data_IF_044524365435
#
_entry.id   IF_044524365435
#
_cell.length_a   1.000
_cell.length_b   1.000
_cell.length_c   1.000
_cell.angle_alpha   90.00
_cell.angle_beta   90.00
_cell.angle_gamma   90.00
#
_symmetry.space_group_name_H-M   'P 1'
#
loop_
_entity.id
_entity.type
_entity.pdbx_description
1 polymer ?
#
# COMPACT_ATOMS: atom_id res chain seq x y z
N UNK A 1 12.20 32.80 64.08
CA UNK A 1 13.07 32.26 62.87
C UNK A 1 12.12 30.89 62.27
N UNK A 2 11.76 31.09 61.37
CA UNK A 2 11.81 32.06 60.45
C UNK A 2 13.27 32.36 59.24
N UNK A 3 12.90 30.98 58.52
CA UNK A 3 14.44 31.38 57.54
C UNK A 3 13.95 30.62 56.25
N UNK A 4 13.03 31.83 55.62
CA UNK A 4 12.80 31.67 54.26
C UNK A 4 14.23 30.86 53.32
N UNK A 5 13.45 29.87 52.39
CA UNK A 5 14.28 30.07 51.06
C UNK A 5 13.44 30.46 50.04
N UNK A 6 13.26 31.92 49.54
CA UNK A 6 12.78 32.69 48.47
C UNK A 6 13.70 32.17 47.25
N UNK A 7 13.67 32.16 46.29
CA UNK A 7 14.62 32.37 44.98
C UNK A 7 14.75 30.55 44.21
N UNK A 8 13.44 30.67 43.34
CA UNK A 8 13.62 29.34 42.61
C UNK A 8 12.29 30.19 41.32
N UNK A 9 12.44 31.24 41.17
CA UNK A 9 11.51 31.67 40.08
C UNK A 9 11.87 30.70 38.73
N UNK A 10 10.66 30.35 38.45
CA UNK A 10 10.32 29.38 37.07
C UNK A 10 10.70 30.55 36.46
N UNK A 11 12.01 30.41 35.10
CA UNK A 11 12.31 31.23 34.34
C UNK A 11 12.09 29.88 33.29
N UNK A 12 10.58 30.03 33.46
CA UNK A 12 9.93 29.72 31.91
C UNK A 12 10.32 30.77 30.76
N UNK A 13 11.43 30.53 29.58
CA UNK A 13 11.71 30.83 28.69
C UNK A 13 10.56 31.10 27.70
N UNK A 14 9.48 30.95 28.08
CA UNK A 14 8.02 30.58 27.36
C UNK A 14 7.28 31.09 27.77
N UNK A 15 6.66 32.89 27.64
CA UNK A 15 5.94 33.93 27.77
C UNK A 15 4.29 32.97 28.13
N UNK A 16 3.73 33.18 28.77
CA UNK A 16 3.13 32.81 29.59
C UNK A 16 1.42 33.16 28.54
N UNK A 17 2.23 34.01 27.44
CA UNK A 17 1.00 34.41 26.43
C UNK A 17 1.20 33.62 25.22
N UNK A 18 1.90 32.50 25.04
CA UNK A 18 1.92 31.12 24.29
C UNK A 18 1.33 29.79 24.69
N UNK A 19 0.44 30.28 26.35
CA UNK A 19 -0.64 29.18 27.01
C UNK A 19 -2.07 29.93 26.80
N UNK A 20 -2.09 30.95 26.64
CA UNK A 20 -3.65 31.18 26.30
C UNK A 20 -4.18 30.16 25.13
N UNK A 21 -5.04 29.50 25.88
CA UNK A 21 -5.35 28.49 25.19
C UNK A 21 -6.82 28.48 24.99
N UNK A 22 -6.96 29.50 23.27
CA UNK A 22 -7.93 29.42 22.87
C UNK A 22 -8.31 27.75 22.82
N UNK A 23 -9.25 27.57 23.19
CA UNK A 23 -10.08 26.31 23.75
C UNK A 23 -10.71 25.79 22.15
N UNK A 24 -9.73 24.39 21.90
CA UNK A 24 -9.74 24.00 20.24
C UNK A 24 -11.11 23.65 20.12
N UNK A 25 -11.46 24.12 18.72
CA UNK A 25 -12.58 24.34 18.05
C UNK A 25 -13.03 22.66 18.09
N UNK A 26 -14.17 22.08 18.51
CA UNK A 26 -14.27 20.24 18.19
C UNK A 26 -15.02 21.01 16.92
N UNK A 27 -15.05 20.37 15.94
CA UNK A 27 -15.74 20.41 15.03
C UNK A 27 -17.26 19.41 14.92
N UNK A 28 -18.35 20.16 14.03
CA UNK A 28 -19.35 18.87 14.14
C UNK A 28 -18.81 17.43 13.54
N UNK A 29 -19.26 16.53 14.30
CA UNK A 29 -19.14 15.04 13.72
C UNK A 29 -20.40 14.75 12.74
N UNK A 30 -19.56 13.97 11.84
CA UNK A 30 -20.56 13.55 10.80
C UNK A 30 -19.55 12.71 10.47
N UNK A 31 -20.13 10.98 10.07
CA UNK A 31 -20.08 9.91 10.02
C UNK A 31 -19.01 10.02 8.85
N UNK A 32 -18.01 9.36 8.97
CA UNK A 32 -16.80 9.01 7.91
C UNK A 32 -15.49 10.21 8.28
N UNK A 33 -16.01 11.04 8.39
CA UNK A 33 -15.53 12.75 8.34
C UNK A 33 -14.46 12.66 9.51
N UNK A 34 -14.58 11.59 11.30
CA UNK A 34 -13.77 11.36 12.14
C UNK A 34 -14.11 12.71 13.21
N UNK A 35 -13.50 12.51 14.27
CA UNK A 35 -13.43 13.10 15.55
C UNK A 35 -12.27 14.30 14.83
N UNK A 36 -12.98 15.95 14.65
CA UNK A 36 -11.59 16.74 14.20
C UNK A 36 -11.88 18.01 15.31
N UNK A 37 -10.83 18.46 15.57
CA UNK A 37 -10.22 19.70 16.58
C UNK A 37 -9.30 20.22 15.28
N UNK A 38 -9.71 21.82 15.63
CA UNK A 38 -8.73 22.90 15.23
C UNK A 38 -8.53 24.18 16.46
N UNK A 39 -7.48 24.75 16.23
CA UNK A 39 -7.29 25.93 16.92
C UNK A 39 -7.86 27.25 16.06
N UNK A 40 -8.69 28.00 16.97
CA UNK A 40 -9.12 29.29 16.17
C UNK A 40 -8.61 30.45 15.57
N UNK A 41 -7.33 30.01 15.41
CA UNK A 41 -5.97 31.25 14.23
C UNK A 41 -6.04 29.94 13.20
N UNK A 42 -6.17 28.88 13.28
CA UNK A 42 -5.66 28.04 11.87
C UNK A 42 -4.77 27.94 12.35
N UNK A 43 -3.74 27.39 12.62
CA UNK A 43 -2.37 27.39 13.27
C UNK A 43 -1.96 25.91 13.34
N UNK A 44 -3.39 25.39 14.11
CA UNK A 44 -3.49 23.64 14.23
C UNK A 44 -4.73 22.67 14.10
N UNK A 45 -4.21 21.66 13.56
CA UNK A 45 -6.01 20.61 13.62
C UNK A 45 -5.29 19.47 13.51
N UNK A 46 -6.46 18.56 14.60
CA UNK A 46 -6.23 17.31 14.64
C UNK A 46 -7.56 16.18 14.38
N UNK A 47 -7.29 15.32 13.55
CA UNK A 47 -8.22 14.40 13.02
C UNK A 47 -8.21 12.90 13.63
N UNK A 48 -8.78 12.62 14.41
CA UNK A 48 -9.01 11.04 13.83
C UNK A 48 -10.37 10.24 13.66
N UNK A 49 -9.79 10.07 12.90
CA UNK A 49 -10.49 8.47 11.80
C UNK A 49 -10.10 7.49 12.30
N UNK A 50 -11.68 6.59 11.87
CA UNK A 50 -11.35 4.92 11.67
C UNK A 50 -12.26 4.37 10.95
N UNK A 51 -12.12 3.28 10.62
CA UNK A 51 -12.45 2.13 9.73
C UNK A 51 -13.06 0.93 10.32
N UNK A 52 -14.14 0.39 10.20
CA UNK A 52 -13.83 -1.11 10.27
C UNK A 52 -14.34 -2.26 8.66
N UNK A 53 -14.25 -2.65 8.46
CA UNK A 53 -14.54 -3.86 7.50
C UNK A 53 -14.85 -5.13 8.00
N UNK A 54 -15.95 -5.60 7.46
CA UNK A 54 -15.88 -7.12 8.11
C UNK A 54 -16.70 -7.94 6.40
N UNK A 55 -15.91 -9.20 6.15
CA UNK A 55 -16.33 -10.02 5.50
C UNK A 55 -16.75 -11.34 5.87
N UNK A 56 -17.89 -11.72 4.92
CA UNK A 56 -18.20 -13.32 4.55
C UNK A 56 -17.71 -13.86 3.31
N UNK A 57 -16.57 -14.69 3.16
CA UNK A 57 -16.20 -15.06 1.91
C UNK A 57 -16.59 -16.88 1.79
N UNK A 58 -16.79 -17.04 0.61
CA UNK A 58 -17.16 -18.27 -0.16
C UNK A 58 -15.94 -18.64 -0.73
N UNK A 59 -15.66 -19.89 -0.59
CA UNK A 59 -14.15 -20.50 -2.11
C UNK A 59 -14.64 -21.74 -2.25
N UNK A 60 -14.36 -22.15 -3.59
CA UNK A 60 -14.56 -23.26 -3.87
C UNK A 60 -13.71 -23.62 -4.93
N UNK A 61 -13.01 -24.75 -5.47
CA UNK A 61 -11.93 -25.20 -6.34
C UNK A 61 -12.76 -26.09 -7.47
N UNK A 62 -12.28 -26.02 -8.34
CA UNK A 62 -13.16 -26.83 -10.05
C UNK A 62 -12.58 -28.03 -9.51
N UNK A 63 -13.13 -29.34 -9.42
CA UNK A 63 -13.48 -30.70 -9.07
C UNK A 63 -13.29 -30.75 -7.59
N UNK A 64 -13.52 -29.93 -7.09
CA UNK A 64 -13.79 -29.89 -5.45
C UNK A 64 -14.90 -29.78 -5.01
N UNK A 65 -15.81 -30.92 -3.88
CA UNK A 65 -16.93 -30.21 -3.84
C UNK A 65 -17.17 -29.64 -2.41
N UNK A 66 -16.13 -29.37 -1.61
CA UNK A 66 -15.65 -28.61 -0.34
C UNK A 66 -16.54 -27.22 -0.81
N UNK A 67 -17.25 -26.47 -0.27
CA UNK A 67 -16.64 -25.26 -0.02
C UNK A 67 -15.99 -24.91 1.66
N UNK A 68 -15.47 -24.33 1.33
CA UNK A 68 -14.61 -23.36 2.18
C UNK A 68 -15.68 -21.84 2.34
N UNK A 69 -15.56 -21.79 4.13
CA UNK A 69 -16.40 -20.67 4.31
C UNK A 69 -15.88 -19.80 5.70
N UNK A 70 -15.95 -18.51 5.55
CA UNK A 70 -14.72 -17.64 6.49
C UNK A 70 -15.49 -16.20 6.52
N UNK A 71 -15.88 -16.19 8.22
CA UNK A 71 -16.34 -14.93 8.61
C UNK A 71 -14.57 -14.24 9.10
N UNK A 72 -14.58 -12.98 8.83
CA UNK A 72 -13.58 -12.12 9.26
C UNK A 72 -13.43 -10.88 9.22
N UNK A 73 -13.25 -10.18 10.99
CA UNK A 73 -12.79 -8.39 10.66
C UNK A 73 -11.60 -8.35 9.54
N UNK A 74 -11.98 -7.82 8.47
CA UNK A 74 -11.21 -8.02 7.31
C UNK A 74 -9.88 -6.53 7.74
N UNK A 75 -10.16 -5.70 8.38
CA UNK A 75 -9.56 -4.51 8.65
C UNK A 75 -10.46 -3.73 9.65
N UNK A 76 -9.46 -3.58 10.67
CA UNK A 76 -9.92 -2.50 11.57
C UNK A 76 -8.92 -1.59 11.89
N UNK A 77 -9.24 -0.03 11.22
CA UNK A 77 -7.84 0.62 11.59
C UNK A 77 -8.46 2.47 12.19
N UNK A 78 -7.29 2.62 12.64
CA UNK A 78 -7.29 3.90 13.21
C UNK A 78 -6.43 4.81 12.76
N UNK A 79 -6.81 5.90 12.54
CA UNK A 79 -5.67 7.05 12.03
C UNK A 79 -6.17 8.52 13.05
N UNK A 80 -5.06 9.11 13.42
CA UNK A 80 -4.40 10.51 14.14
C UNK A 80 -3.75 11.01 13.44
N UNK A 81 -4.47 12.03 11.93
CA UNK A 81 -3.35 13.06 11.36
C UNK A 81 -4.07 14.43 12.08
N UNK A 82 -2.95 15.45 11.15
CA UNK A 82 -3.08 16.60 11.84
C UNK A 82 -2.08 17.30 10.95
N UNK A 83 -2.54 18.68 10.81
CA UNK A 83 -0.98 19.65 10.71
C UNK A 83 -0.65 20.93 11.96
N UNK A 84 0.45 21.47 11.79
CA UNK A 84 0.72 22.20 12.64
C UNK A 84 1.57 23.47 12.33
N UNK A 85 1.35 24.61 12.53
CA UNK A 85 2.08 26.07 12.03
C UNK A 85 1.49 26.26 11.04
N UNK A 86 0.39 26.31 10.62
CA UNK A 86 -0.33 26.95 9.20
C UNK A 86 0.22 25.57 8.18
N UNK A 87 0.01 24.72 8.14
CA UNK A 87 0.07 23.06 7.67
C UNK A 87 1.79 23.10 6.93
N UNK A 88 2.45 23.80 7.77
CA UNK A 88 3.84 23.69 7.53
C UNK A 88 4.68 22.51 8.36
N UNK A 89 4.22 21.47 9.41
CA UNK A 89 4.23 20.55 9.64
C UNK A 89 2.68 19.76 9.76
N UNK A 90 3.06 18.42 8.55
CA UNK A 90 2.18 17.69 8.91
C UNK A 90 2.61 16.27 9.10
N UNK A 91 1.64 15.33 10.30
CA UNK A 91 1.79 13.87 11.03
C UNK A 91 0.53 13.57 10.86
N UNK A 92 1.04 12.00 10.99
CA UNK A 92 0.09 10.86 10.81
C UNK A 92 0.21 9.77 11.83
N UNK A 93 -0.17 8.98 12.37
CA UNK A 93 -0.29 7.49 12.86
C UNK A 93 -1.03 7.12 12.39
N UNK A 94 -0.89 5.63 12.35
CA UNK A 94 -2.29 4.99 11.80
C UNK A 94 -1.99 3.43 11.80
N UNK A 95 -2.99 2.88 13.08
CA UNK A 95 -2.85 1.59 13.18
C UNK A 95 -3.47 0.56 12.48
N UNK A 96 -3.40 -0.43 12.11
CA UNK A 96 -4.28 -2.10 11.85
C UNK A 96 -4.57 -2.70 13.14
N UNK A 97 -5.72 -3.25 13.95
CA UNK A 97 -6.08 -3.90 14.72
C UNK A 97 -6.05 -5.24 14.11
N UNK A 98 -6.18 -5.50 13.36
CA UNK A 98 -6.36 -6.69 12.14
C UNK A 98 -5.03 -7.33 11.92
N UNK A 99 -4.42 -8.04 12.35
CA UNK A 99 -3.35 -9.05 11.85
C UNK A 99 -3.91 -9.61 10.17
N UNK A 100 -2.57 -9.42 9.86
CA UNK A 100 -2.56 -9.76 7.74
C UNK A 100 -3.67 -9.29 7.00
N UNK A 101 -3.66 -7.54 7.38
CA UNK A 101 -5.24 -7.44 6.78
C UNK A 101 -4.80 -6.45 5.46
N UNK A 102 -2.47 -6.96 5.08
CA UNK A 102 -2.50 -6.62 3.96
C UNK A 102 -1.61 -7.44 3.23
N UNK A 103 -1.87 -9.01 4.26
CA UNK A 103 -1.16 -10.15 3.32
C UNK A 103 -1.62 -10.65 2.44
N UNK A 104 -0.51 -11.02 1.86
CA UNK A 104 -0.87 -11.70 0.10
C UNK A 104 -1.34 -13.44 0.32
N UNK A 105 -0.76 -14.06 1.37
CA UNK A 105 -1.26 -15.24 1.13
C UNK A 105 -0.05 -16.48 1.85
N UNK A 106 1.41 -15.90 1.40
CA UNK A 106 2.92 -16.58 1.78
C UNK A 106 3.54 -16.07 2.91
N UNK A 107 2.83 -14.26 3.52
CA UNK A 107 3.64 -14.04 4.67
C UNK A 107 2.59 -13.71 5.62
N UNK A 108 2.94 -14.18 6.86
CA UNK A 108 1.98 -13.43 8.14
C UNK A 108 2.77 -12.47 8.79
N UNK A 109 3.03 -11.09 7.99
CA UNK A 109 3.91 -10.20 8.28
C UNK A 109 2.40 -9.09 8.37
N UNK A 110 1.27 -9.38 9.43
CA UNK A 110 0.70 -8.26 9.75
C UNK A 110 1.17 -7.39 10.89
N UNK A 111 1.52 -6.35 10.20
CA UNK A 111 2.09 -5.13 10.84
C UNK A 111 1.06 -4.31 11.17
N UNK A 112 1.13 -4.28 12.72
CA UNK A 112 0.13 -3.39 13.14
C UNK A 112 0.09 -2.16 13.16
N UNK A 113 1.53 -1.27 13.15
CA UNK A 113 2.10 0.20 12.95
C UNK A 113 1.38 -0.15 10.91
N UNK A 114 0.71 1.38 10.67
CA UNK A 114 0.77 1.87 9.10
C UNK A 114 1.34 2.76 8.84
N UNK A 115 1.38 3.84 9.72
CA UNK A 115 1.39 4.98 9.08
C UNK A 115 2.29 5.85 10.30
N UNK A 116 3.19 5.92 10.45
CA UNK A 116 4.28 7.15 11.83
C UNK A 116 5.12 7.77 10.74
N UNK A 117 4.74 9.13 10.58
CA UNK A 117 6.07 9.90 9.89
C UNK A 117 5.12 11.49 10.71
N UNK A 118 6.08 12.30 9.93
CA UNK A 118 6.47 13.88 9.83
C UNK A 118 6.53 14.23 8.56
N UNK A 119 5.61 15.05 7.95
CA UNK A 119 6.20 15.76 7.04
C UNK A 119 6.41 17.63 6.86
N UNK A 120 7.74 18.03 6.52
CA UNK A 120 7.83 19.61 6.81
C UNK A 120 7.38 19.87 4.96
N UNK A 121 6.82 20.70 5.16
CA UNK A 121 6.35 21.83 4.05
C UNK A 121 6.69 23.28 4.24
N UNK A 122 7.76 23.58 3.64
CA UNK A 122 8.36 25.07 3.98
C UNK A 122 7.12 26.13 4.26
N UNK A 123 6.63 26.07 2.92
CA UNK A 123 5.23 27.11 2.45
C UNK A 123 4.13 26.52 2.97
N UNK A 124 3.96 25.60 3.90
CA UNK A 124 2.30 25.33 4.10
C UNK A 124 1.41 25.02 2.58
N UNK A 125 2.09 24.47 1.40
CA UNK A 125 1.64 24.41 0.76
C UNK A 125 1.77 22.85 -0.04
N UNK A 126 1.44 22.83 -0.86
CA UNK A 126 1.79 21.29 -1.72
C UNK A 126 2.92 21.66 -2.55
N UNK A 127 3.76 22.48 -2.85
CA UNK A 127 4.91 22.71 -3.67
C UNK A 127 5.89 22.05 -3.42
N UNK A 128 6.25 21.84 -1.93
CA UNK A 128 7.22 20.69 -1.37
C UNK A 128 6.72 19.86 -0.26
N UNK A 129 7.02 18.69 -0.16
CA UNK A 129 6.39 18.38 0.90
C UNK A 129 7.63 17.00 1.49
N UNK A 130 9.06 16.79 2.21
CA UNK A 130 9.76 16.59 3.17
C UNK A 130 9.17 15.17 4.22
N UNK A 131 9.00 14.32 3.84
CA UNK A 131 8.60 13.33 5.12
C UNK A 131 9.53 12.51 5.65
N UNK A 132 9.68 12.11 7.10
CA UNK A 132 10.49 11.17 7.72
C UNK A 132 9.62 9.93 8.15
N UNK A 133 9.65 8.97 8.23
CA UNK A 133 9.28 7.83 8.80
C UNK A 133 8.77 7.04 7.81
N UNK A 134 7.98 6.56 8.54
CA UNK A 134 6.78 4.68 8.11
C UNK A 134 6.13 5.31 7.33
N UNK A 135 5.68 5.36 5.87
CA UNK A 135 4.12 5.51 5.30
C UNK A 135 4.38 4.18 3.92
N UNK A 136 3.14 4.57 2.78
CA UNK A 136 3.19 4.23 1.57
C UNK A 136 4.12 5.01 0.64
N UNK A 137 4.89 4.39 -0.15
CA UNK A 137 5.49 4.98 -0.85
C UNK A 137 4.97 5.62 -1.83
N UNK A 138 4.73 6.85 -2.78
CA UNK A 138 4.67 7.09 -3.92
C UNK A 138 5.19 6.24 -5.20
N UNK A 139 6.73 5.50 -4.73
CA UNK A 139 7.13 4.73 -5.96
C UNK A 139 6.80 3.57 -6.15
N UNK A 140 5.31 2.90 -5.07
CA UNK A 140 4.96 1.66 -5.66
C UNK A 140 3.46 1.82 -6.83
N UNK A 141 2.75 0.79 -7.39
CA UNK A 141 1.74 1.02 -7.77
C UNK A 141 0.29 1.92 -6.98
N UNK A 142 -0.33 2.48 -8.07
CA UNK A 142 -1.35 3.35 -7.98
C UNK A 142 -2.65 3.01 -6.67
N UNK A 143 -2.53 1.62 -6.74
CA UNK A 143 -3.76 1.10 -5.50
C UNK A 143 -3.09 1.34 -4.25
N UNK A 144 -1.43 1.43 -4.06
CA UNK A 144 -1.28 1.05 -2.75
C UNK A 144 -1.34 2.59 -2.36
N UNK A 145 -1.19 3.69 -2.89
CA UNK A 145 -1.81 4.70 -2.28
C UNK A 145 -3.10 5.33 -1.86
N UNK A 146 -3.97 4.45 -2.38
CA UNK A 146 -5.16 4.54 -2.15
C UNK A 146 -6.00 3.71 -0.68
N UNK A 147 -6.57 4.65 -0.15
CA UNK A 147 -7.42 4.19 1.19
C UNK A 147 -8.17 2.75 1.02
N UNK A 148 -8.07 1.90 1.19
CA UNK A 148 -8.36 0.50 1.79
C UNK A 148 -10.09 0.70 1.51
N UNK A 149 -10.50 1.39 2.36
CA UNK A 149 -12.20 2.10 2.63
C UNK A 149 -12.74 2.84 1.19
N UNK A 150 -11.56 3.20 0.51
CA UNK A 150 -12.31 3.67 -1.21
C UNK A 150 -12.43 2.71 -2.47
N UNK A 151 -12.28 1.23 -1.55
CA UNK A 151 -11.67 0.68 -2.68
C UNK A 151 -13.32 0.08 -3.41
N UNK A 152 -13.18 -0.18 -4.62
CA UNK A 152 -14.70 -0.58 -5.77
C UNK A 152 -14.52 -1.73 -5.30
N UNK A 153 -13.52 -2.88 -5.24
CA UNK A 153 -13.46 -4.59 -5.32
C UNK A 153 -13.50 -4.75 -3.92
N UNK A 154 -13.84 -6.07 -3.05
CA UNK A 154 -13.15 -6.33 -2.08
C UNK A 154 -12.19 -6.17 -1.46
N UNK A 155 -10.96 -6.30 -2.79
CA UNK A 155 -9.46 -6.27 -2.53
C UNK A 155 -9.06 -5.58 -3.35
N UNK A 156 -7.80 -5.34 -3.27
CA UNK A 156 -6.96 -4.64 -4.14
C UNK A 156 -6.77 -5.31 -5.45
N UNK A 157 -6.19 -5.08 -6.59
CA UNK A 157 -5.53 -6.33 -7.58
C UNK A 157 -4.62 -7.00 -6.78
N UNK A 158 -4.57 -8.38 -8.10
CA UNK A 158 -3.67 -9.72 -7.74
C UNK A 158 -1.85 -8.90 -8.21
N UNK A 159 -1.79 -7.54 -9.03
CA UNK A 159 -0.73 -7.07 -9.55
C UNK A 159 -0.39 -6.15 -7.92
N UNK A 160 -0.91 -5.58 -7.45
CA UNK A 160 -0.76 -4.46 -6.44
C UNK A 160 -0.48 -5.57 -5.20
N UNK A 161 -1.33 -7.06 -5.26
CA UNK A 161 -0.79 -7.54 -4.00
C UNK A 161 -0.18 -8.25 -3.60
N UNK A 162 0.45 -8.39 -4.97
CA UNK A 162 1.47 -9.29 -5.37
C UNK A 162 3.16 -8.71 -5.28
N UNK A 163 3.39 -7.28 -6.43
CA UNK A 163 4.54 -6.48 -6.18
C UNK A 163 4.86 -5.58 -5.76
N UNK A 164 3.57 -4.97 -4.42
CA UNK A 164 3.35 -3.95 -3.90
C UNK A 164 4.32 -4.29 -2.85
N UNK A 165 5.21 -2.70 -2.40
CA UNK A 165 5.90 -3.06 -1.19
C UNK A 165 5.24 -2.17 0.33
N UNK A 166 4.07 -1.68 -0.10
CA UNK A 166 3.13 -1.26 0.98
C UNK A 166 3.43 -0.66 1.66
N UNK A 167 4.19 -0.70 2.65
CA UNK A 167 4.78 0.56 3.96
C UNK A 167 6.48 0.38 3.20
N UNK A 168 7.35 1.63 3.46
CA UNK A 168 8.75 1.93 3.74
C UNK A 168 8.90 2.69 5.29
N UNK A 169 10.27 2.55 5.29
CA UNK A 169 10.57 3.36 6.21
C UNK A 169 12.15 4.46 5.65
N UNK A 170 11.46 5.26 5.32
CA UNK A 170 12.68 6.40 4.97
C UNK A 170 12.23 8.01 4.89
N UNK A 171 12.97 8.31 4.23
CA UNK A 171 12.41 10.05 3.52
C UNK A 171 11.93 10.21 1.98
N UNK A 172 11.15 11.32 2.25
CA UNK A 172 10.53 11.19 0.99
C UNK A 172 10.04 12.63 0.47
N UNK A 173 10.95 12.84 -0.64
CA UNK A 173 10.17 13.86 -1.14
C UNK A 173 9.13 14.45 -2.00
N UNK A 174 8.18 15.39 -2.22
CA UNK A 174 7.00 15.09 -3.12
C UNK A 174 6.62 16.65 -3.62
N UNK A 175 5.97 16.96 -5.12
CA UNK A 175 6.34 18.29 -5.05
C UNK A 175 4.45 18.38 -6.03
N UNK A 176 3.69 19.07 -6.27
CA UNK A 176 2.93 19.64 -7.43
C UNK A 176 2.79 20.74 -7.59
N UNK A 177 3.39 20.71 -9.14
CA UNK A 177 3.16 22.15 -9.96
C UNK A 177 2.60 22.22 -10.76
N UNK A 178 1.93 23.22 -11.05
CA UNK A 178 1.04 23.46 -12.41
C UNK A 178 1.81 24.07 -13.63
N UNK A 179 1.61 22.72 -14.90
CA UNK A 179 2.32 23.14 -15.75
C UNK A 179 1.36 23.78 -17.13
N UNK A 180 1.52 24.85 -17.88
CA UNK A 180 1.00 25.32 -18.52
C UNK A 180 -0.40 26.15 -18.19
N UNK A 181 -1.21 26.18 -18.49
CA UNK A 181 -3.11 26.35 -18.21
C UNK A 181 -3.93 25.67 -17.44
N UNK A 182 -3.74 24.15 -17.53
CA UNK A 182 -4.55 23.73 -16.69
C UNK A 182 -3.93 22.55 -15.80
N UNK A 183 -3.03 21.93 -16.65
CA UNK A 183 -2.46 20.53 -16.38
C UNK A 183 -1.01 20.75 -15.19
N UNK A 184 -1.20 19.93 -14.34
CA UNK A 184 -0.03 19.39 -13.22
C UNK A 184 0.50 18.28 -13.06
N UNK A 185 2.13 18.78 -12.64
CA UNK A 185 2.85 17.85 -12.87
C UNK A 185 3.20 17.24 -11.16
N UNK A 186 3.27 16.18 -11.04
CA UNK A 186 3.76 15.95 -9.62
C UNK A 186 4.73 14.55 -9.14
N UNK A 187 6.26 15.37 -9.46
CA UNK A 187 7.08 14.46 -9.10
C UNK A 187 7.25 14.10 -7.38
N UNK A 188 8.11 12.81 -7.40
CA UNK A 188 8.34 11.99 -6.16
C UNK A 188 9.04 11.57 -6.00
N UNK A 189 10.61 11.64 -4.32
CA UNK A 189 11.30 10.48 -4.93
C UNK A 189 10.88 9.86 -3.31
N UNK A 190 11.94 8.68 -3.21
CA UNK A 190 11.76 8.12 -2.23
C UNK A 190 13.08 7.44 -2.12
N UNK A 191 13.92 7.92 -0.73
CA UNK A 191 15.16 7.34 0.15
C UNK A 191 14.95 6.13 1.01
N UNK A 192 14.67 5.34 0.92
CA UNK A 192 14.24 4.32 2.55
C UNK A 192 15.29 3.04 2.65
N UNK A 193 15.12 2.22 3.40
CA UNK A 193 16.13 1.25 4.30
C UNK A 193 15.70 -0.17 3.39
N UNK A 194 14.96 -0.04 2.60
CA UNK A 194 14.39 -1.08 1.69
C UNK A 194 13.69 -2.46 1.93
N UNK A 195 13.61 -2.08 3.30
CA UNK A 195 13.44 -3.88 4.01
C UNK A 195 11.79 -3.76 4.64
N UNK A 196 10.78 -3.33 3.92
CA UNK A 196 9.45 -2.77 4.12
C UNK A 196 9.29 -2.04 5.59
N UNK A 197 7.89 -2.40 6.28
CA UNK A 197 7.57 -1.75 7.39
C UNK A 197 8.69 -1.75 8.58
N UNK A 198 8.47 -1.09 9.49
CA UNK A 198 9.14 -0.88 10.55
C UNK A 198 9.36 -2.36 11.16
N UNK A 199 9.99 -3.20 12.21
CA UNK A 199 10.35 -4.54 12.69
C UNK A 199 11.50 -4.03 13.75
N UNK A 200 10.63 -4.86 14.72
CA UNK A 200 11.51 -5.20 15.83
C UNK A 200 12.79 -5.78 15.60
N UNK A 201 13.62 -6.70 14.13
CA UNK A 201 14.26 -7.09 14.13
C UNK A 201 15.60 -6.62 13.78
N UNK A 202 16.54 -7.44 13.42
CA UNK A 202 17.92 -6.96 12.29
C UNK A 202 17.03 -6.21 10.95
N UNK A 203 18.12 -5.32 10.48
CA UNK A 203 17.39 -5.05 9.02
C UNK A 203 18.59 -5.49 8.11
N UNK A 204 18.11 -5.53 6.73
CA UNK A 204 19.32 -6.14 6.12
C UNK A 204 19.40 -5.28 4.44
N UNK A 205 20.23 -5.60 4.07
CA UNK A 205 20.46 -4.76 2.37
C UNK A 205 21.00 -3.18 2.92
N UNK A 206 20.82 -2.56 1.86
CA UNK A 206 21.55 -1.20 1.83
C UNK A 206 20.12 -0.27 1.53
N UNK A 207 20.00 0.44 0.93
CA UNK A 207 19.69 1.54 0.66
C UNK A 207 18.50 1.74 -0.45
N UNK A 208 17.02 1.54 -0.23
CA UNK A 208 16.35 1.63 -1.57
C UNK A 208 16.11 3.36 -2.42
N UNK A 209 16.00 3.53 -3.50
CA UNK A 209 15.59 4.29 -4.51
C UNK A 209 14.59 4.35 -4.93
N UNK A 210 13.74 5.78 -4.82
CA UNK A 210 12.90 5.68 -6.21
C UNK A 210 12.55 6.51 -6.55
N UNK A 211 11.76 7.12 -7.62
CA UNK A 211 11.51 7.73 -8.51
C UNK A 211 10.09 7.64 -9.03
N UNK A 212 8.85 8.93 -8.98
CA UNK A 212 7.99 8.65 -9.82
C UNK A 212 7.53 10.27 -10.47
N UNK A 213 6.87 10.24 -11.29
CA UNK A 213 6.12 11.35 -11.96
C UNK A 213 4.65 11.30 -12.40
N UNK A 214 3.78 11.65 -11.67
CA UNK A 214 2.47 11.95 -12.23
C UNK A 214 2.20 13.31 -12.94
N UNK A 215 1.48 12.80 -14.09
CA UNK A 215 1.20 14.02 -15.24
C UNK A 215 -0.57 14.16 -15.19
N UNK A 216 -1.09 15.60 -15.35
CA UNK A 216 -2.42 15.54 -15.10
C UNK A 216 -2.91 16.31 -15.85
N UNK A 217 -2.91 16.05 -17.11
CA UNK A 217 -3.34 17.38 -18.15
C UNK A 217 -4.18 17.91 -18.38
N UNK A 218 -5.86 17.12 -18.21
CA UNK A 218 -6.55 18.25 -17.53
C UNK A 218 -6.98 18.56 -15.88
N UNK A 219 -5.71 18.96 -15.23
CA UNK A 219 -6.09 19.51 -14.22
C UNK A 219 -6.02 18.46 -13.23
N UNK A 220 -6.27 18.80 -11.81
CA UNK A 220 -6.25 18.13 -10.66
C UNK A 220 -7.60 17.34 -10.69
N UNK A 221 -7.75 16.27 -9.66
CA UNK A 221 -9.24 15.87 -9.37
C UNK A 221 -9.78 16.74 -8.45
N UNK A 222 -11.55 16.92 -8.46
CA UNK A 222 -12.02 17.16 -7.41
C UNK A 222 -11.74 16.74 -6.23
N UNK A 223 -11.69 17.15 -4.55
CA UNK A 223 -12.00 16.79 -3.72
C UNK A 223 -10.92 15.53 -3.23
N UNK A 224 -9.46 15.78 -4.18
CA UNK A 224 -8.67 14.66 -4.20
C UNK A 224 -8.77 13.31 -4.28
N UNK A 225 -10.03 13.33 -5.76
CA UNK A 225 -10.51 12.18 -6.40
C UNK A 225 -9.37 11.30 -7.10
N UNK A 226 -8.24 11.60 -7.06
CA UNK A 226 -7.13 10.84 -7.22
C UNK A 226 -6.44 10.00 -6.97
N UNK A 227 -7.39 9.82 -5.81
CA UNK A 227 -6.92 9.28 -3.90
C UNK A 227 -7.82 7.89 -3.93
N UNK A 228 -9.09 8.16 -4.67
CA UNK A 228 -10.17 7.20 -4.47
C UNK A 228 -10.04 6.01 -5.11
N UNK A 229 -10.79 5.29 -5.59
CA UNK A 229 -11.05 4.46 -6.65
C UNK A 229 -12.13 5.13 -7.90
N UNK A 230 -13.52 5.06 -7.15
CA UNK A 230 -14.80 5.54 -7.29
C UNK A 230 -14.50 6.59 -7.58
N UNK A 231 -15.74 6.98 -8.60
CA UNK A 231 -15.73 8.62 -9.22
C UNK A 231 -16.93 9.17 -8.46
N UNK A 232 -17.27 9.56 -6.41
CA UNK A 232 -17.66 10.06 -6.02
C UNK A 232 -17.69 11.52 -6.23
N UNK A 233 -16.89 12.27 -6.47
CA UNK A 233 -17.04 13.76 -6.54
C UNK A 233 -17.74 13.85 -8.12
N UNK A 234 -17.84 13.25 -8.61
CA UNK A 234 -18.83 12.74 -9.83
C UNK A 234 -18.47 14.43 -10.57
N UNK A 235 -17.15 13.93 -11.08
CA UNK A 235 -16.52 15.07 -12.44
C UNK A 235 -16.97 15.36 -13.30
N UNK A 236 -16.96 16.63 -13.00
CA UNK A 236 -18.19 17.56 -14.36
C UNK A 236 -17.49 17.76 -15.45
N UNK A 237 -16.19 17.31 -15.26
CA UNK A 237 -15.17 17.46 -17.05
C UNK A 237 -14.48 16.51 -16.72
N UNK A 238 -13.62 15.62 -17.90
CA UNK A 238 -12.95 14.57 -17.32
C UNK A 238 -11.77 15.09 -17.06
N UNK A 239 -10.97 13.66 -16.06
CA UNK A 239 -10.10 13.84 -15.12
C UNK A 239 -8.99 12.11 -15.84
N UNK A 240 -7.82 13.43 -15.83
CA UNK A 240 -6.73 11.82 -16.23
C UNK A 240 -5.60 11.98 -15.47
N UNK A 241 -5.43 11.11 -14.75
CA UNK A 241 -3.65 10.44 -14.24
C UNK A 241 -2.97 9.77 -15.53
N UNK A 242 -1.89 9.88 -15.27
CA UNK A 242 -0.63 9.32 -15.80
C UNK A 242 0.51 9.24 -15.22
N UNK A 243 0.70 8.11 -14.79
CA UNK A 243 1.68 7.81 -14.01
C UNK A 243 3.06 6.99 -14.55
N UNK A 244 4.47 7.26 -14.18
CA UNK A 244 5.28 5.91 -13.94
C UNK A 244 6.67 6.20 -13.17
N UNK A 245 6.48 5.20 -12.39
CA UNK A 245 7.38 4.87 -11.36
C UNK A 245 8.82 3.91 -11.37
N UNK A 246 9.38 4.42 -11.09
CA UNK A 246 10.73 3.42 -11.17
C UNK A 246 11.50 3.38 -9.47
N UNK A 247 11.67 1.81 -8.85
CA UNK A 247 12.62 1.72 -7.48
C UNK A 247 13.77 0.83 -8.02
N UNK A 248 14.68 1.01 -7.16
CA UNK A 248 15.85 0.24 -7.36
C UNK A 248 15.86 -0.04 -5.72
N UNK A 249 16.31 -1.29 -5.03
CA UNK A 249 16.55 -2.05 -4.03
C UNK A 249 18.19 -2.63 -3.72
N UNK A 250 18.80 -1.70 -3.02
CA UNK A 250 20.37 -2.41 -3.43
C UNK A 250 20.47 -3.40 -2.24
N UNK A 251 20.51 -5.16 -2.42
CA UNK A 251 20.50 -5.64 -1.78
C UNK A 251 19.06 -5.69 -0.74
N UNK A 252 18.18 -6.43 -1.52
CA UNK A 252 16.60 -7.55 -0.90
C UNK A 252 16.93 -8.47 -0.02
N UNK A 253 16.59 -8.18 1.18
CA UNK A 253 16.35 -9.92 1.82
C UNK A 253 14.95 -10.53 1.95
N UNK A 254 13.78 -9.93 0.78
CA UNK A 254 12.72 -10.12 0.65
C UNK A 254 12.59 -10.95 -0.55
N UNK A 255 11.35 -11.40 -0.96
CA UNK A 255 11.08 -11.96 -2.35
C UNK A 255 10.73 -10.85 -3.07
N UNK A 256 9.70 -9.33 -2.95
CA UNK A 256 9.45 -8.30 -3.30
C UNK A 256 10.14 -7.04 -3.69
N UNK A 257 11.34 -7.07 -2.94
CA UNK A 257 12.24 -5.88 -3.38
C UNK A 257 11.61 -4.75 -2.17
N UNK A 258 11.39 -4.95 -1.13
CA UNK A 258 11.18 -4.35 0.44
C UNK A 258 10.11 -4.03 0.62
N UNK A 259 9.38 -5.10 1.21
CA UNK A 259 8.20 -5.64 1.78
C UNK A 259 8.19 -6.17 3.31
N UNK A 260 8.98 -6.31 2.98
CA UNK A 260 9.75 -7.34 4.57
C UNK A 260 11.27 -7.51 5.09
N UNK A 261 11.22 -7.98 5.80
CA UNK A 261 12.80 -7.96 6.21
C UNK A 261 13.31 -9.26 6.77
N UNK A 262 14.29 -10.08 6.15
CA UNK A 262 14.82 -11.48 6.41
C UNK A 262 14.27 -12.27 6.07
N UNK A 263 13.53 -12.34 5.08
CA UNK A 263 12.92 -13.61 4.41
C UNK A 263 13.62 -14.98 3.65
N UNK A 264 14.89 -14.10 2.73
CA UNK A 264 15.88 -14.84 2.22
C UNK A 264 17.03 -14.23 3.10
N UNK A 265 17.87 -15.26 3.04
CA UNK A 265 19.78 -14.45 3.64
C UNK A 265 20.50 -15.28 2.67
N UNK A 266 21.71 -14.60 1.91
CA UNK A 266 22.37 -15.34 1.54
C UNK A 266 24.05 -14.75 2.13
N UNK A 267 25.27 -15.04 1.94
CA UNK A 267 26.43 -14.97 2.53
C UNK A 267 27.46 -15.11 1.38
N UNK A 268 28.16 -14.86 1.55
CA UNK A 268 29.52 -14.70 0.58
C UNK A 268 30.64 -15.87 1.43
N UNK A 269 31.94 -16.26 0.65
CA UNK A 269 32.58 -16.74 1.47
C UNK A 269 33.11 -16.35 3.01
N UNK A 270 33.46 -14.86 2.85
CA UNK A 270 33.46 -14.69 4.73
C UNK A 270 32.75 -14.86 5.40
N UNK A 271 31.56 -15.43 5.10
CA UNK A 271 30.29 -15.60 5.91
C UNK A 271 29.49 -14.09 6.44
N UNK A 272 29.66 -13.05 5.51
CA UNK A 272 28.79 -11.83 5.87
C UNK A 272 27.44 -12.09 4.65
N UNK A 273 26.61 -11.42 4.98
CA UNK A 273 25.23 -11.80 4.00
C UNK A 273 25.50 -10.42 2.65
N UNK A 274 25.23 -11.05 2.07
CA UNK A 274 25.70 -11.10 0.56
C UNK A 274 24.03 -11.00 -0.14
N UNK A 275 23.13 -9.73 -1.07
CA UNK A 275 22.04 -9.81 -1.11
C UNK A 275 21.93 -9.51 -2.65
N UNK A 276 20.88 -10.33 -3.59
CA UNK A 276 20.58 -9.35 -4.64
C UNK A 276 19.61 -8.38 -4.94
N UNK A 277 19.91 -7.53 -5.81
CA UNK A 277 19.45 -6.39 -6.10
C UNK A 277 18.37 -6.52 -6.60
N UNK A 278 17.13 -5.79 -6.73
CA UNK A 278 15.47 -5.62 -7.01
C UNK A 278 15.21 -4.68 -7.65
N UNK A 279 14.72 -4.42 -8.75
CA UNK A 279 14.31 -3.39 -9.60
C UNK A 279 13.07 -3.57 -9.77
N UNK A 280 12.34 -2.56 -9.83
CA UNK A 280 10.70 -2.21 -10.51
C UNK A 280 10.52 -1.18 -10.96
N UNK A 281 9.47 -1.25 -12.18
CA UNK A 281 9.10 -0.25 -12.71
C UNK A 281 7.24 -0.07 -12.58
N UNK A 282 6.93 0.41 -12.99
CA UNK A 282 5.76 1.00 -12.77
C UNK A 282 4.64 1.77 -13.54
N UNK A 283 3.74 1.58 -14.42
CA UNK A 283 3.44 2.40 -15.39
C UNK A 283 1.44 2.68 -14.82
N UNK A 284 0.53 3.65 -14.55
CA UNK A 284 -0.76 3.66 -14.40
C UNK A 284 -1.78 4.83 -15.52
N UNK A 285 -2.58 4.55 -15.88
CA UNK A 285 -3.60 5.04 -16.19
C UNK A 285 -4.81 4.96 -15.13
N UNK A 286 -5.31 6.27 -15.04
CA UNK A 286 -6.40 6.77 -14.46
C UNK A 286 -7.52 7.65 -14.40
N UNK A 287 -8.71 7.74 -15.05
CA UNK A 287 -9.56 8.10 -15.59
C UNK A 287 -10.53 8.64 -14.67
N UNK A 288 -11.05 9.47 -14.76
CA UNK A 288 -12.72 9.79 -14.15
C UNK A 288 -13.67 10.45 -14.85
N UNK A 289 -14.92 10.43 -15.27
CA UNK A 289 -16.18 11.33 -15.44
C UNK A 289 -17.06 11.25 -15.21
N UNK A 290 -18.07 11.95 -14.50
CA UNK A 290 -19.30 11.61 -14.52
C UNK A 290 -20.13 10.58 -13.69
N UNK A 291 -19.17 9.80 -13.02
CA UNK A 291 -19.64 8.51 -12.24
C UNK A 291 -18.54 7.35 -12.75
N UNK A 292 -18.11 7.33 -14.21
CA UNK A 292 -17.23 6.65 -14.61
C UNK A 292 -15.96 6.69 -14.08
N UNK A 293 -14.96 5.75 -14.02
CA UNK A 293 -13.85 5.62 -13.69
C UNK A 293 -13.18 4.39 -14.36
N UNK A 294 -11.56 4.59 -14.60
CA UNK A 294 -10.94 3.91 -15.13
C UNK A 294 -9.63 3.58 -15.14
N UNK A 295 -8.75 2.13 -14.46
CA UNK A 295 -7.70 2.55 -14.16
C UNK A 295 -6.97 1.52 -14.38
N UNK A 296 -5.80 1.66 -15.28
CA UNK A 296 -4.69 0.73 -16.11
C UNK A 296 -3.66 1.12 -15.59
N UNK A 297 -2.88 -0.34 -14.46
CA UNK A 297 -2.12 -0.49 -14.18
C UNK A 297 -0.92 -1.55 -14.66
N UNK A 298 0.73 -1.35 -15.11
CA UNK A 298 1.09 -2.47 -15.61
C UNK A 298 2.85 -2.33 -14.62
N UNK A 299 3.16 -2.96 -13.95
CA UNK A 299 4.31 -3.77 -13.27
C UNK A 299 5.02 -4.84 -14.15
N UNK A 300 6.60 -4.33 -13.98
CA UNK A 300 7.53 -5.53 -14.10
C UNK A 300 8.96 -5.06 -13.67
N UNK A 301 9.05 -6.19 -12.60
CA UNK A 301 10.17 -6.63 -11.78
C UNK A 301 11.31 -7.18 -12.76
N UNK A 302 12.60 -7.11 -11.79
CA UNK A 302 13.70 -7.89 -12.23
C UNK A 302 15.06 -8.09 -10.97
N UNK A 303 15.77 -8.50 -11.50
CA UNK A 303 16.84 -8.58 -10.02
C UNK A 303 18.08 -9.09 -10.43
N UNK A 304 19.13 -8.42 -9.77
CA UNK A 304 20.38 -8.46 -10.49
C UNK A 304 21.07 -9.73 -9.16
N UNK A 305 21.93 -10.89 -8.99
CA UNK A 305 22.65 -11.60 -8.57
C UNK A 305 23.94 -11.39 -8.07
N UNK A 306 24.93 -11.39 -7.05
CA UNK A 306 26.14 -11.16 -6.98
C UNK A 306 26.87 -12.41 -7.42
N UNK A 307 27.87 -12.30 -8.20
CA UNK A 307 28.49 -13.44 -8.12
C UNK A 307 29.10 -14.22 -6.88
N UNK A 308 29.25 -12.76 -5.71
CA UNK A 308 30.16 -13.10 -4.80
C UNK A 308 29.59 -14.44 -3.55
N UNK A 309 27.52 -14.35 -3.67
CA UNK A 309 27.15 -15.47 -2.99
C UNK A 309 27.71 -16.69 -3.23
N UNK A 310 28.14 -17.40 -2.41
CA UNK A 310 28.27 -18.68 -1.88
C UNK A 310 27.48 -19.54 -1.48
N UNK A 311 26.88 -19.33 -0.26
CA UNK A 311 25.95 -19.86 0.64
C UNK A 311 24.22 -19.11 1.00
N UNK A 312 23.36 -19.80 1.27
CA UNK A 312 21.71 -19.54 1.52
C UNK A 312 21.95 -20.31 2.96
N UNK A 313 21.03 -19.23 3.74
CA UNK A 313 20.43 -19.46 5.05
C UNK A 313 19.35 -19.68 5.04
N UNK A 314 18.75 -21.23 5.38
CA UNK A 314 17.78 -22.31 5.69
C UNK A 314 16.97 -21.48 6.50
N UNK A 315 15.37 -21.99 7.07
CA UNK A 315 15.06 -21.70 7.57
C UNK A 315 15.05 -22.23 9.28
N UNK A 316 15.85 -22.94 9.29
CA UNK A 316 15.99 -23.25 10.47
C UNK A 316 17.43 -22.67 10.87
N UNK A 317 18.25 -22.19 10.46
CA UNK A 317 19.47 -20.87 10.66
C UNK A 317 20.50 -22.10 9.99
N UNK A 318 20.41 -22.73 9.33
CA UNK A 318 21.59 -24.04 8.94
C UNK A 318 22.30 -23.25 7.80
N UNK A 319 23.17 -23.33 7.50
CA UNK A 319 23.93 -22.63 5.72
C UNK A 319 23.66 -24.34 4.94
N UNK A 320 23.55 -23.36 3.47
CA UNK A 320 23.80 -24.72 2.69
C UNK A 320 24.43 -24.14 1.58
N UNK A 321 25.57 -24.70 0.98
CA UNK A 321 25.80 -24.19 -0.57
C UNK A 321 25.71 -24.76 -1.91
N UNK A 322 24.57 -25.63 -1.43
CA UNK A 322 23.38 -26.25 -2.55
C UNK A 322 22.75 -25.30 -3.12
N UNK A 323 22.70 -24.88 -4.25
CA UNK A 323 21.98 -24.14 -5.11
C UNK A 323 21.46 -24.57 -6.80
N UNK A 324 21.13 -26.21 -6.39
CA UNK A 324 19.74 -26.99 -7.15
C UNK A 324 18.96 -26.46 -7.91
N UNK A 325 18.53 -26.42 -9.38
CA UNK A 325 17.55 -26.09 -10.13
C UNK A 325 17.59 -26.54 -11.11
N UNK A 326 16.05 -26.90 -12.10
CA UNK A 326 16.11 -27.99 -12.51
C UNK A 326 17.43 -28.69 -13.34
N UNK A 327 17.81 -30.20 -11.54
CA UNK A 327 18.89 -30.67 -11.71
C UNK A 327 20.33 -30.39 -12.05
N UNK A 328 20.30 -28.68 -12.13
CA UNK A 328 21.95 -28.31 -11.91
C UNK A 328 22.21 -27.27 -11.28
N UNK A 329 23.38 -27.39 -10.27
CA UNK A 329 23.89 -25.93 -9.61
C UNK A 329 23.97 -24.85 -10.56
N UNK A 330 22.87 -24.27 -9.97
CA UNK A 330 23.05 -22.69 -10.53
C UNK A 330 22.37 -21.43 -9.40
N UNK A 331 23.30 -20.57 -9.06
CA UNK A 331 22.94 -19.74 -8.13
C UNK A 331 22.08 -19.01 -8.75
N UNK A 332 22.41 -18.40 -9.74
CA UNK A 332 21.73 -17.15 -10.48
C UNK A 332 20.27 -17.79 -10.07
N UNK A 333 19.83 -18.62 -11.20
CA UNK A 333 18.57 -18.68 -11.72
C UNK A 333 17.54 -19.58 -10.34
N UNK A 334 18.32 -20.12 -9.08
CA UNK A 334 18.10 -20.53 -7.68
C UNK A 334 17.49 -19.51 -6.78
N UNK A 335 18.24 -18.14 -7.28
CA UNK A 335 17.90 -17.12 -5.90
C UNK A 335 16.85 -16.12 -6.78
N UNK A 336 16.72 -15.89 -8.01
CA UNK A 336 15.48 -15.82 -9.08
C UNK A 336 14.87 -16.52 -8.92
N UNK A 337 14.62 -17.47 -8.90
CA UNK A 337 13.41 -18.27 -8.10
C UNK A 337 13.01 -18.32 -7.08
N UNK A 338 13.66 -17.60 -6.11
CA UNK A 338 12.86 -17.20 -4.91
C UNK A 338 12.38 -15.88 -4.86
N UNK A 339 12.66 -15.05 -5.87
CA UNK A 339 12.03 -13.68 -5.77
C UNK A 339 10.67 -13.39 -6.72
N UNK A 340 9.98 -12.57 -6.56
CA UNK A 340 8.80 -11.93 -7.39
C UNK A 340 9.29 -11.53 -8.67
N UNK A 341 9.47 -12.05 -9.41
CA UNK A 341 9.93 -11.59 -10.87
C UNK A 341 9.23 -11.82 -11.95
N UNK A 342 8.70 -11.07 -13.21
CA UNK A 342 7.88 -11.13 -14.12
C UNK A 342 7.18 -9.75 -14.06
N UNK A 343 6.18 -9.90 -14.60
CA UNK A 343 5.56 -8.87 -14.56
C UNK A 343 3.89 -8.84 -14.89
N UNK A 344 3.03 -7.86 -14.32
CA UNK A 344 1.25 -7.99 -14.69
C UNK A 344 0.76 -6.87 -15.24
N UNK A 345 -0.28 -7.26 -15.59
CA UNK A 345 -0.99 -5.25 -15.84
C UNK A 345 -2.52 -5.78 -15.18
N UNK A 346 -2.94 -4.76 -14.91
CA UNK A 346 -4.37 -4.87 -14.53
C UNK A 346 -5.30 -3.35 -14.66
N UNK A 347 -6.63 -4.05 -15.81
CA UNK A 347 -7.53 -3.21 -16.10
C UNK A 347 -8.68 -3.54 -15.13
N UNK A 348 -9.10 -2.08 -14.41
CA UNK A 348 -10.30 -2.17 -13.53
C UNK A 348 -10.97 -0.64 -14.17
N UNK A 349 -12.29 -0.67 -13.73
CA UNK A 349 -13.21 0.15 -13.99
C UNK A 349 -15.10 0.18 -13.48
N UNK A 350 -15.29 0.82 -13.51
CA UNK A 350 -17.16 1.24 -13.27
C UNK A 350 -17.71 2.20 -13.44
N UNK A 351 -18.75 1.80 -12.67
CA UNK A 351 -19.72 3.12 -12.72
C UNK A 351 -20.41 3.28 -11.37
N UNK A 352 -20.28 4.68 -11.08
CA UNK A 352 -21.33 5.12 -9.64
C UNK A 352 -22.48 5.62 -10.19
N UNK A 353 -23.10 5.49 -9.79
CA UNK A 353 -24.89 6.39 -10.40
C UNK A 353 -24.97 6.83 -9.29
N UNK A 354 -26.12 8.02 -9.49
CA UNK A 354 -26.48 9.17 -8.32
C UNK A 354 -27.04 8.63 -7.23
N UNK A 355 -27.71 7.31 -7.81
CA UNK A 355 -28.24 6.63 -6.47
C UNK A 355 -27.56 5.97 -5.60
N UNK A 356 -26.12 6.04 -6.08
CA UNK A 356 -24.98 5.38 -5.17
C UNK A 356 -24.97 3.84 -4.98
N UNK A 357 -25.56 3.25 -5.96
CA UNK A 357 -25.11 1.73 -6.51
C UNK A 357 -24.04 2.12 -7.16
N UNK A 358 -22.95 1.29 -7.42
CA UNK A 358 -22.09 1.06 -8.44
C UNK A 358 -21.82 -0.11 -9.10
N UNK A 359 -21.27 -0.57 -9.95
CA UNK A 359 -21.28 -1.79 -11.14
C UNK A 359 -19.55 -1.29 -11.19
N UNK A 360 -18.73 -2.78 -10.81
CA UNK A 360 -17.27 -2.87 -11.12
C UNK A 360 -16.93 -4.10 -11.75
N UNK A 361 -15.81 -3.88 -12.42
CA UNK A 361 -15.08 -5.05 -13.24
C UNK A 361 -13.81 -4.70 -13.10
N UNK A 362 -13.34 -5.92 -12.71
CA UNK A 362 -11.49 -6.04 -13.41
C UNK A 362 -11.09 -7.27 -13.77
N UNK A 363 -9.98 -7.09 -14.40
CA UNK A 363 -9.21 -7.61 -15.31
C UNK A 363 -7.88 -7.97 -14.57
N UNK A 364 -6.96 -8.92 -14.14
CA UNK A 364 -5.67 -8.81 -14.25
C UNK A 364 -5.03 -9.90 -14.42
N UNK A 365 -3.92 -9.75 -15.14
CA UNK A 365 -2.99 -10.69 -15.68
C UNK A 365 -1.21 -11.31 -15.03
N UNK A 366 -1.24 -12.10 -14.83
CA UNK A 366 0.30 -12.15 -14.53
C UNK A 366 1.11 -12.86 -15.67
N UNK A 367 2.51 -12.42 -15.71
CA UNK A 367 3.15 -12.88 -16.59
C UNK A 367 4.45 -13.36 -15.89
N UNK A 368 4.68 -14.32 -15.08
CA UNK A 368 6.04 -15.04 -14.31
C UNK A 368 7.22 -15.01 -15.51
N UNK A 369 8.38 -14.46 -14.78
CA UNK A 369 9.91 -15.32 -15.76
C UNK A 369 10.14 -16.33 -15.65
N UNK A 370 10.66 -17.38 -15.75
CA UNK A 370 10.85 -18.57 -16.09
C UNK A 370 11.45 -18.97 -14.36
N UNK A 371 12.59 -18.37 -13.83
CA UNK A 371 13.11 -18.34 -12.81
C UNK A 371 12.27 -17.11 -11.78
N UNK A 372 10.99 -17.73 -10.83
CA UNK A 372 10.26 -16.63 -10.22
C UNK A 372 9.66 -17.47 -9.03
N UNK A 373 9.39 -16.78 -8.24
CA UNK A 373 8.57 -17.40 -7.22
C UNK A 373 7.18 -16.96 -7.45
N UNK A 374 6.93 -16.81 -8.40
CA UNK A 374 5.61 -16.31 -9.24
C UNK A 374 5.12 -17.74 -9.96
N UNK A 375 6.16 -18.57 -10.11
CA UNK A 375 5.57 -19.57 -10.87
C UNK A 375 5.19 -21.09 -9.65
N UNK A 376 4.92 -20.40 -8.14
CA UNK A 376 4.95 -21.09 -7.28
C UNK A 376 2.98 -21.63 -7.09
N UNK A 377 2.76 -23.34 -7.19
CA UNK A 377 1.85 -23.54 -7.80
C UNK A 377 0.66 -23.18 -6.50
N UNK A 378 0.95 -23.34 -5.18
CA UNK A 378 0.10 -22.69 -3.55
C UNK A 378 -0.03 -21.47 -4.24
N UNK A 379 0.55 -20.50 -4.85
CA UNK A 379 -0.09 -18.75 -4.18
C UNK A 379 -0.30 -18.41 -5.33
N UNK A 380 0.51 -18.61 -6.36
CA UNK A 380 0.74 -17.40 -7.66
C UNK A 380 0.46 -17.70 -9.20
N UNK A 381 0.64 -19.42 -9.56
CA UNK A 381 0.02 -19.68 -10.32
C UNK A 381 -1.45 -19.72 -10.98
N UNK A 382 -1.82 -18.63 -11.12
CA UNK A 382 -3.48 -18.40 -11.22
C UNK A 382 -3.05 -17.20 -12.06
N UNK A 383 -2.95 -17.02 -13.31
CA UNK A 383 -2.46 -15.77 -14.12
C UNK A 383 -3.45 -15.18 -14.80
N UNK A 384 -4.55 -15.45 -14.74
CA UNK A 384 -5.56 -14.67 -14.90
C UNK A 384 -7.06 -14.91 -14.13
N UNK A 385 -7.19 -13.38 -13.71
CA UNK A 385 -8.40 -13.34 -12.67
C UNK A 385 -9.19 -12.35 -13.34
N UNK A 386 -10.50 -12.67 -13.22
CA UNK A 386 -11.96 -11.81 -13.64
C UNK A 386 -12.49 -11.76 -12.18
N UNK A 387 -12.71 -10.20 -11.67
CA UNK A 387 -13.52 -10.06 -11.12
C UNK A 387 -14.56 -9.22 -11.16
N UNK A 388 -15.98 -9.02 -10.31
CA UNK A 388 -16.85 -8.28 -10.44
C UNK A 388 -17.45 -8.18 -8.95
N UNK A 389 -18.06 -6.90 -9.57
CA UNK A 389 -18.75 -6.44 -7.90
C UNK A 389 -19.81 -4.97 -7.98
N UNK A 390 -20.93 -5.36 -7.13
CA UNK A 390 -21.88 -4.31 -6.94
C UNK A 390 -21.96 -4.17 -5.35
N UNK A 391 -21.87 -2.78 -5.54
CA UNK A 391 -22.30 -1.97 -4.00
C UNK A 391 -22.92 -0.78 -4.29
N UNK A 392 -23.59 -1.15 -2.64
CA UNK A 392 -24.31 0.38 -2.48
C UNK A 392 -23.93 1.03 -1.16
N UNK A 393 -23.63 2.44 -1.82
CA UNK A 393 -23.50 3.32 -0.50
C UNK A 393 -24.39 3.59 0.16
N UNK A 394 -24.39 3.89 1.64
CA UNK A 394 -25.91 3.88 2.36
C UNK A 394 -25.76 6.04 2.64
N UNK A 395 -24.53 6.58 2.39
CA UNK A 395 -24.20 7.99 2.68
C UNK A 395 -23.58 8.24 1.25
N UNK A 396 -23.53 9.71 1.48
CA UNK A 396 -22.75 10.57 0.20
C UNK A 396 -21.48 10.53 0.17
N UNK A 397 -20.85 9.71 0.95
CA UNK A 397 -19.43 9.51 0.97
C UNK A 397 -18.55 7.99 0.87
N UNK A 398 -17.56 8.09 1.21
CA UNK A 398 -16.84 6.12 1.46
C UNK A 398 -17.56 5.63 2.68
N UNK A 399 -18.10 6.15 3.82
CA UNK A 399 -18.25 5.91 4.96
C UNK A 399 -18.77 4.48 5.58
N UNK A 400 -20.00 4.37 4.81
CA UNK A 400 -20.69 2.81 4.95
C UNK A 400 -21.24 2.23 3.21
N UNK A 401 -20.46 1.16 3.62
CA UNK A 401 -21.53 0.62 1.88
C UNK A 401 -21.07 -0.98 2.24
N UNK A 402 -22.14 -1.83 1.75
CA UNK A 402 -22.40 -3.01 1.57
C UNK A 402 -21.76 -3.41 0.15
N UNK A 403 -21.06 -4.12 0.14
CA UNK A 403 -20.84 -4.68 -1.15
C UNK A 403 -20.91 -6.46 -1.45
N UNK A 404 -20.70 -6.72 -2.54
CA UNK A 404 -20.53 -7.77 -2.73
C UNK A 404 -19.47 -8.20 -4.36
N UNK A 405 -18.51 -9.28 -4.22
CA UNK A 405 -17.68 -9.51 -5.43
C UNK A 405 -17.68 -10.70 -5.59
N UNK A 406 -17.68 -10.97 -7.01
CA UNK A 406 -17.36 -12.22 -7.71
C UNK A 406 -16.37 -12.30 -7.88
N UNK A 407 -15.29 -13.43 -7.85
CA UNK A 407 -13.64 -13.38 -8.14
C UNK A 407 -13.62 -14.96 -8.77
N UNK A 408 -12.67 -14.96 -9.97
CA UNK A 408 -12.22 -16.10 -10.88
C UNK A 408 -11.04 -16.14 -11.13
N UNK A 409 -9.95 -17.00 -10.63
CA UNK A 409 -9.06 -17.16 -10.63
C UNK A 409 -8.96 -18.44 -11.66
N UNK A 410 -8.44 -18.26 -12.70
CA UNK A 410 -8.27 -19.27 -13.32
C UNK A 410 -6.42 -19.95 -13.70
N UNK A 411 -6.16 -21.06 -13.14
CA UNK A 411 -4.77 -22.12 -12.68
C UNK A 411 -4.50 -21.67 -14.41
N UNK A 412 -2.97 -21.69 -13.98
CA UNK A 412 -2.09 -22.42 -15.19
C UNK A 412 -1.80 -24.01 -15.20
N UNK A 413 -2.16 -24.23 -15.33
CA UNK A 413 -2.34 -25.85 -15.36
C UNK A 413 -2.76 -26.27 -13.91
N UNK A 414 -2.16 -27.76 -13.66
CA UNK A 414 -2.67 -28.24 -11.76
C UNK A 414 -1.43 -27.39 -11.11
N UNK A 415 -2.02 -26.70 -9.55
CA UNK A 415 -2.17 -25.97 -8.63
C UNK A 415 -2.14 -26.65 -7.41
N UNK A 416 -1.56 -25.97 -6.79
CA UNK A 416 -2.50 -26.88 -5.02
C UNK A 416 -3.07 -26.26 -4.50
N UNK A 417 -4.04 -26.67 -3.38
CA UNK A 417 -4.27 -25.44 -2.46
C UNK A 417 -4.10 -26.08 -0.77
N UNK A 418 -4.88 -26.03 0.31
CA UNK A 418 -4.77 -26.90 1.10
C UNK A 418 -5.32 -27.77 1.50
N UNK A 419 -5.95 -28.59 0.88
CA UNK A 419 -6.42 -30.07 1.13
C UNK A 419 -6.38 -30.81 -0.23
N UNK A 420 -5.62 -30.34 -1.21
CA UNK A 420 -5.25 -31.09 -2.71
C UNK A 420 -5.03 -30.31 -3.90
N UNK A 421 -4.27 -30.67 -5.20
CA UNK A 421 -4.15 -30.22 -6.12
C UNK A 421 -5.69 -29.96 -6.74
N UNK A 422 -5.63 -28.57 -7.74
CA UNK A 422 -6.68 -28.58 -8.59
C UNK A 422 -5.97 -27.71 -10.13
N UNK A 423 -7.11 -27.71 -11.06
CA UNK A 423 -6.89 -27.23 -12.30
C UNK A 423 -8.57 -26.65 -12.64
N UNK A 424 -8.21 -25.33 -13.56
CA UNK A 424 -9.17 -24.58 -13.75
C UNK A 424 -9.53 -23.41 -13.33
N UNK A 425 -10.75 -23.20 -12.78
CA UNK A 425 -11.46 -21.91 -11.47
C UNK A 425 -11.14 -21.99 -10.34
N UNK A 426 -10.51 -21.33 -9.29
CA UNK A 426 -10.58 -21.16 -7.90
C UNK A 426 -12.07 -19.68 -7.72
N UNK A 427 -12.99 -20.30 -7.45
CA UNK A 427 -14.10 -19.17 -7.25
C UNK A 427 -14.07 -18.48 -5.98
N UNK A 428 -14.60 -17.21 -5.69
CA UNK A 428 -14.60 -16.77 -4.55
C UNK A 428 -15.81 -15.94 -4.85
N UNK A 429 -17.19 -15.83 -3.43
CA UNK A 429 -17.73 -15.04 -3.50
C UNK A 429 -17.89 -13.75 -2.04
N UNK A 430 -17.56 -12.84 -2.03
CA UNK A 430 -17.39 -12.06 -1.08
C UNK A 430 -18.19 -10.96 -1.05
N UNK A 431 -18.84 -10.99 0.92
CA UNK A 431 -19.46 -10.01 1.15
C UNK A 431 -19.01 -9.27 2.06
N UNK A 432 -18.90 -7.90 1.79
CA UNK A 432 -18.49 -6.67 2.65
C UNK A 432 -19.10 -5.65 3.07
N UNK A 433 -19.15 -5.68 4.32
CA UNK A 433 -19.30 -4.54 5.26
C UNK A 433 -18.85 -3.81 5.31
N UNK A 434 -18.78 -2.52 5.63
CA UNK A 434 -17.55 -1.28 5.88
C UNK A 434 -18.74 -0.46 6.67
N UNK A 435 -17.78 0.86 7.53
CA UNK A 435 -18.33 1.40 8.37
C UNK A 435 -16.97 2.48 9.05
N UNK A 436 -17.21 3.68 8.63
CA UNK A 436 -15.91 4.74 8.61
C UNK A 436 -17.00 5.83 9.65
N UNK A 437 -15.44 6.38 10.84
CA UNK A 437 -16.12 7.29 11.49
C UNK A 437 -15.18 8.19 11.75
#
# INVERSE_FOLDING_TARGET
MDMSIEGLEDISVIPDSLFEVNAPIVHKYYLGNGLRFSSPDGNYMMNLTGYVQSTFLTQTYSGDDDLYSRWRVRRARIRLNGYAMKDRIRYRIGIDMVKGSESSGDTDSGDMLMDAWVAYRPWGNSRLSITFGQRSTMTDNRENFMSSSSLQLSERSRLASIFGTIREVGVFAQGSYKVGAEAYLRPALAITDGDGGFTFGKRYGGLKYGARVNYYPFGLFRDGGDYYLGDKAYEVSPKLSLGASYSYNDGTSDRRGGNSSGDILYLNEAGNVDLPDFARTNLDFFFKYRGWNFMAEYTKTWAYVPSTITSRVRADGSTSDSFEIDGEQNIENYIKNRLILGSAFNLQGGYLFRNFWTVNARYTHIIPDKYSYLNNDLYYKRNDIFEFSVAKYLTNDYSTKIQLTASFYKTDGEVRYANGTFSGYETLFNVLTQISF
#
